data_IF_840976095814
#
_entry.id   IF_840976095814
#
_cell.length_a   1.000
_cell.length_b   1.000
_cell.length_c   1.000
_cell.angle_alpha   90.00
_cell.angle_beta   90.00
_cell.angle_gamma   90.00
#
_symmetry.space_group_name_H-M   'P 1'
#
loop_
_entity.id
_entity.type
_entity.pdbx_description
1 polymer ?
#
# COMPACT_ATOMS: atom_id res chain seq x y z
N UNK A 1 5.77 -9.48 19.38
CA UNK A 1 4.37 -9.95 19.06
C UNK A 1 4.66 -11.19 17.93
N UNK A 2 5.63 -11.33 17.04
CA UNK A 2 6.12 -12.28 16.37
C UNK A 2 6.65 -13.53 17.06
N UNK A 3 7.57 -13.42 18.12
CA UNK A 3 7.99 -14.73 19.13
C UNK A 3 7.42 -15.41 19.91
N UNK A 4 6.38 -14.79 20.14
CA UNK A 4 4.75 -15.16 21.41
C UNK A 4 3.97 -15.55 20.44
N UNK A 5 3.35 -17.27 20.15
CA UNK A 5 2.24 -17.71 19.68
C UNK A 5 0.84 -17.92 20.33
N UNK A 6 0.80 -17.91 21.62
CA UNK A 6 -0.40 -17.49 22.63
C UNK A 6 -0.67 -15.95 22.32
N UNK A 7 -0.31 -15.13 22.41
CA UNK A 7 -0.36 -13.40 22.32
C UNK A 7 -0.81 -12.86 20.48
N UNK A 8 -0.57 -13.67 19.95
CA UNK A 8 -0.99 -14.12 18.45
C UNK A 8 -1.83 -14.67 18.50
N UNK A 9 -2.42 -15.75 18.98
CA UNK A 9 -3.51 -16.07 18.77
C UNK A 9 -4.70 -15.30 19.54
N UNK A 10 -4.14 -14.81 20.67
CA UNK A 10 -5.34 -13.93 21.31
C UNK A 10 -5.63 -12.69 20.75
N UNK A 11 -4.34 -11.94 20.20
CA UNK A 11 -5.18 -11.07 19.26
C UNK A 11 -6.07 -11.50 18.02
N UNK A 12 -5.74 -12.50 17.44
CA UNK A 12 -6.15 -13.06 16.22
C UNK A 12 -7.61 -13.10 17.03
N UNK A 13 -8.05 -13.84 18.16
CA UNK A 13 -9.31 -13.94 18.39
C UNK A 13 -9.98 -12.62 18.65
N UNK A 14 -9.47 -11.64 19.22
CA UNK A 14 -10.28 -10.30 19.32
C UNK A 14 -10.14 -9.36 18.39
N UNK A 15 -9.27 -9.43 17.10
CA UNK A 15 -9.80 -9.10 15.78
C UNK A 15 -10.74 -9.53 15.51
N UNK A 16 -10.78 -11.31 15.44
CA UNK A 16 -12.04 -12.15 14.74
C UNK A 16 -13.62 -11.58 15.51
N UNK A 17 -13.57 -11.63 16.85
CA UNK A 17 -14.47 -10.97 16.94
C UNK A 17 -15.01 -9.20 16.96
N UNK A 18 -13.94 -8.43 16.94
CA UNK A 18 -14.35 -7.12 16.43
C UNK A 18 -14.76 -7.33 14.96
N UNK A 19 -13.72 -7.57 13.75
CA UNK A 19 -14.46 -7.75 12.64
C UNK A 19 -16.16 -8.65 12.14
N UNK A 20 -16.16 -9.18 13.18
CA UNK A 20 -17.29 -10.21 13.41
C UNK A 20 -18.78 -9.54 13.49
N UNK A 21 -18.54 -8.28 14.34
CA UNK A 21 -19.48 -7.52 14.61
C UNK A 21 -20.07 -6.88 13.01
N UNK A 22 -19.20 -6.67 12.02
CA UNK A 22 -19.68 -5.94 10.57
C UNK A 22 -20.75 -6.96 10.01
N UNK A 23 -20.71 -8.22 10.21
CA UNK A 23 -21.77 -9.13 9.97
C UNK A 23 -23.10 -9.03 10.41
N UNK A 24 -22.65 -8.93 11.79
CA UNK A 24 -24.13 -9.16 12.96
C UNK A 24 -24.80 -7.74 12.55
N UNK A 25 -24.07 -6.66 11.76
CA UNK A 25 -24.56 -5.36 12.05
C UNK A 25 -24.66 -4.98 10.58
N UNK A 26 -24.70 -6.23 9.66
CA UNK A 26 -25.09 -5.59 8.33
C UNK A 26 -26.36 -4.94 7.69
N UNK A 27 -27.49 -5.28 8.18
CA UNK A 27 -28.30 -4.46 8.20
C UNK A 27 -28.98 -3.04 8.42
N UNK A 28 -27.49 -2.51 9.26
CA UNK A 28 -27.42 -1.06 9.91
C UNK A 28 -26.15 -0.11 9.17
N UNK A 29 -25.75 -1.40 8.75
CA UNK A 29 -24.55 -0.46 7.24
C UNK A 29 -24.31 -0.09 6.27
N UNK A 30 -24.56 0.97 5.88
CA UNK A 30 -24.89 1.16 4.68
C UNK A 30 -23.11 1.06 3.70
N UNK A 31 -22.30 1.07 4.33
CA UNK A 31 -20.77 0.90 3.68
C UNK A 31 -20.05 0.32 4.41
N UNK A 32 -19.25 -0.59 3.95
CA UNK A 32 -17.84 -0.48 5.25
C UNK A 32 -16.41 -1.02 4.02
N UNK A 33 -15.62 -0.36 4.23
CA UNK A 33 -14.36 -0.11 3.70
C UNK A 33 -13.00 -0.63 4.42
N UNK A 34 -12.85 -1.50 4.08
CA UNK A 34 -11.28 -2.04 4.96
C UNK A 34 -10.38 -2.16 4.04
N UNK A 35 -9.52 -0.88 4.78
CA UNK A 35 -7.86 -0.99 4.05
C UNK A 35 -6.87 -1.31 5.33
N UNK A 36 -5.51 -1.82 4.11
CA UNK A 36 -4.54 -2.06 5.32
C UNK A 36 -3.16 -1.66 4.23
N UNK A 37 -1.53 -2.04 4.83
CA UNK A 37 -0.77 -1.91 4.55
C UNK A 37 -0.67 -2.91 3.56
N UNK A 38 -1.23 -4.07 4.15
CA UNK A 38 -0.39 -5.61 3.50
C UNK A 38 -2.06 -6.41 4.01
N UNK A 39 -2.36 -7.06 2.49
CA UNK A 39 -3.32 -7.87 1.89
C UNK A 39 -3.25 -8.66 2.99
N UNK A 40 -3.31 -8.95 4.24
CA UNK A 40 -3.53 -10.36 5.16
C UNK A 40 -4.70 -11.31 4.21
N UNK A 41 -4.28 -11.93 3.31
CA UNK A 41 -4.94 -12.91 2.77
C UNK A 41 -5.62 -13.99 3.09
N UNK A 42 -6.47 -14.49 3.34
CA UNK A 42 -6.92 -15.53 4.30
C UNK A 42 -6.58 -15.81 5.65
N UNK A 43 -6.36 -14.91 6.18
CA UNK A 43 -5.72 -14.74 7.54
C UNK A 43 -6.98 -15.43 8.50
N UNK A 44 -7.20 -16.28 8.95
CA UNK A 44 -8.65 -16.60 9.92
C UNK A 44 -9.55 -15.21 10.36
N UNK A 45 -8.76 -14.28 10.59
CA UNK A 45 -9.86 -12.84 11.28
C UNK A 45 -10.94 -12.26 10.14
N UNK A 46 -10.79 -12.88 9.08
CA UNK A 46 -11.56 -12.07 8.08
C UNK A 46 -12.38 -13.37 7.09
N UNK A 47 -12.23 -14.26 7.95
CA UNK A 47 -12.62 -15.94 7.26
C UNK A 47 -14.03 -16.25 7.29
N UNK A 48 -14.90 -15.27 8.16
CA UNK A 48 -15.99 -15.32 8.86
C UNK A 48 -17.13 -14.20 8.19
N UNK A 49 -16.33 -13.42 7.30
CA UNK A 49 -16.57 -12.22 6.71
C UNK A 49 -16.68 -12.46 5.01
N UNK A 50 -18.16 -13.18 4.97
CA UNK A 50 -18.35 -13.50 3.08
C UNK A 50 -19.01 -12.42 2.52
N UNK A 51 -19.20 -11.28 3.31
CA UNK A 51 -20.02 -10.38 2.93
C UNK A 51 -19.43 -9.04 2.25
N UNK A 52 -17.99 -9.14 2.20
CA UNK A 52 -16.86 -8.77 1.91
C UNK A 52 -16.20 -8.89 0.28
N UNK A 53 -16.50 -7.89 -0.83
CA UNK A 53 -15.95 -7.72 -2.53
C UNK A 53 -14.68 -7.66 -1.85
N UNK A 54 -13.73 -8.08 -2.14
CA UNK A 54 -12.18 -8.08 -2.56
C UNK A 54 -11.78 -7.22 -4.02
N UNK A 55 -11.87 -6.07 -3.52
CA UNK A 55 -11.37 -4.70 -4.87
C UNK A 55 -9.75 -4.80 -5.26
N UNK A 56 -8.79 -5.47 -4.05
CA UNK A 56 -7.37 -4.96 -4.23
C UNK A 56 -6.69 -5.50 -5.45
N UNK A 57 -7.15 -5.93 -6.46
CA UNK A 57 -6.90 -6.24 -7.84
C UNK A 57 -7.69 -6.19 -8.79
N UNK A 58 -8.53 -5.61 -8.57
CA UNK A 58 -9.36 -5.30 -9.92
C UNK A 58 -9.46 -3.84 -10.64
N UNK A 59 -9.49 -3.89 -11.67
CA UNK A 59 -8.73 -3.01 -12.45
C UNK A 59 -9.65 -1.31 -12.45
N UNK A 60 -11.31 -2.16 -12.24
CA UNK A 60 -12.41 -0.75 -11.71
C UNK A 60 -11.57 0.06 -10.53
N UNK A 61 -11.04 -0.58 -10.18
CA UNK A 61 -10.20 0.09 -8.57
C UNK A 61 -8.72 0.34 -8.29
N UNK A 62 -8.56 -0.09 -9.45
CA UNK A 62 -6.89 0.50 -9.79
C UNK A 62 -6.26 1.42 -9.13
N UNK A 63 -6.92 2.51 -9.29
CA UNK A 63 -6.37 3.99 -8.40
C UNK A 63 -7.28 4.60 -7.37
N UNK A 64 -8.21 3.53 -6.91
CA UNK A 64 -8.87 4.07 -5.88
C UNK A 64 -8.17 4.60 -4.65
N UNK A 65 -6.52 3.88 -4.35
CA UNK A 65 -5.98 4.46 -3.36
C UNK A 65 -4.66 4.97 -3.70
N UNK A 66 -5.09 5.78 -4.62
CA UNK A 66 -3.62 6.92 -4.91
C UNK A 66 -4.42 7.74 -6.13
N UNK A 67 -3.29 8.74 -6.69
CA UNK A 67 -3.67 9.82 -7.62
C UNK A 67 -3.21 9.71 -8.98
N UNK A 68 -4.07 9.36 -9.98
CA UNK A 68 -4.17 9.21 -11.33
C UNK A 68 -3.22 11.00 -12.28
N UNK A 69 -2.65 10.49 -12.80
CA UNK A 69 -1.97 11.59 -14.20
C UNK A 69 -2.63 12.74 -14.40
N UNK A 70 -4.29 12.19 -14.59
CA UNK A 70 -5.20 13.31 -15.14
C UNK A 70 -5.70 13.67 -13.80
N UNK A 71 -5.76 13.28 -12.96
CA UNK A 71 -6.41 14.06 -11.27
C UNK A 71 -5.17 15.06 -10.73
N UNK A 72 -3.83 14.38 -11.03
CA UNK A 72 -2.59 15.60 -10.53
C UNK A 72 -2.85 16.52 -12.15
N UNK A 73 -3.03 16.47 -12.96
CA UNK A 73 -3.34 17.85 -13.97
C UNK A 73 -4.33 18.69 -13.77
N UNK A 74 -5.21 17.86 -13.13
CA UNK A 74 -6.79 18.65 -12.89
C UNK A 74 -6.50 19.27 -11.65
N UNK A 75 -6.04 18.76 -10.50
CA UNK A 75 -6.52 19.21 -9.58
C UNK A 75 -5.53 20.08 -8.59
N UNK A 76 -4.02 19.82 -9.49
CA UNK A 76 -3.18 20.08 -8.62
C UNK A 76 -1.97 20.77 -9.59
N UNK A 77 -2.50 21.32 -10.90
CA UNK A 77 -1.91 22.39 -11.72
C UNK A 77 -1.07 23.42 -11.22
N UNK A 78 -2.14 23.91 -10.33
CA UNK A 78 -1.39 25.14 -9.74
C UNK A 78 -0.17 24.92 -8.34
N UNK A 79 -0.54 24.06 -7.65
CA UNK A 79 0.77 23.26 -6.98
C UNK A 79 2.05 22.72 -7.23
N UNK A 80 1.69 22.51 -8.82
CA UNK A 80 3.13 22.29 -9.91
C UNK A 80 3.35 23.55 -10.60
N UNK A 81 3.07 24.10 -10.38
CA UNK A 81 3.52 25.27 -11.14
C UNK A 81 4.05 26.38 -9.67
N UNK A 82 3.50 26.42 -8.28
CA UNK A 82 4.54 27.03 -7.18
C UNK A 82 5.69 26.08 -7.27
N UNK A 83 5.20 24.93 -7.38
CA UNK A 83 6.71 24.09 -6.78
C UNK A 83 7.45 23.84 -7.57
N UNK A 84 7.51 24.33 -9.36
CA UNK A 84 8.36 24.70 -10.32
C UNK A 84 9.34 25.86 -9.76
N UNK A 85 8.23 27.03 -9.64
CA UNK A 85 8.98 28.30 -9.58
C UNK A 85 9.81 28.01 -7.53
N UNK A 86 9.73 27.73 -7.01
CA UNK A 86 10.32 27.16 -5.83
C UNK A 86 11.53 26.33 -5.84
N UNK A 87 11.45 25.28 -7.06
CA UNK A 87 12.64 24.55 -7.51
C UNK A 87 13.53 24.93 -8.50
N UNK A 88 13.03 26.15 -9.31
CA UNK A 88 14.25 27.31 -9.90
C UNK A 88 13.92 25.73 -11.61
N UNK A 89 12.85 25.13 -11.57
CA UNK A 89 12.59 23.77 -12.35
C UNK A 89 11.73 24.72 -13.86
N UNK A 90 11.56 23.97 -14.77
CA UNK A 90 10.27 24.36 -15.95
C UNK A 90 9.36 23.34 -14.92
N UNK A 91 7.42 23.75 -15.72
CA UNK A 91 6.94 22.88 -15.28
C UNK A 91 7.10 21.33 -15.65
N UNK A 92 7.56 21.08 -16.94
CA UNK A 92 7.74 20.05 -17.63
C UNK A 92 9.16 19.02 -16.74
N UNK A 93 10.13 19.56 -16.54
CA UNK A 93 10.94 18.82 -15.68
C UNK A 93 10.13 18.72 -14.09
N UNK A 94 9.89 19.66 -13.57
CA UNK A 94 8.78 19.46 -11.75
C UNK A 94 7.58 18.04 -12.63
N UNK A 95 7.24 17.83 -13.70
CA UNK A 95 6.34 17.22 -13.63
C UNK A 95 6.71 15.86 -13.88
N UNK A 96 8.06 15.40 -14.51
CA UNK A 96 9.02 14.66 -14.58
C UNK A 96 9.50 14.06 -13.80
N UNK A 97 10.11 15.06 -12.81
CA UNK A 97 10.31 14.71 -10.98
C UNK A 97 9.77 14.12 -10.44
N UNK A 98 7.85 14.85 -10.20
CA UNK A 98 7.69 14.17 -9.10
C UNK A 98 6.53 12.30 -10.01
N UNK A 99 6.82 12.29 -11.72
CA UNK A 99 6.42 11.23 -11.83
C UNK A 99 7.59 10.03 -11.59
N UNK A 100 9.10 10.15 -11.77
CA UNK A 100 10.13 9.60 -11.28
C UNK A 100 10.17 9.17 -9.60
N UNK A 101 9.78 10.33 -8.39
CA UNK A 101 9.70 9.91 -7.34
C UNK A 101 8.74 9.05 -6.74
N UNK A 102 7.52 9.39 -7.30
CA UNK A 102 6.19 9.14 -6.46
C UNK A 102 4.70 8.40 -7.66
N UNK A 103 5.47 7.96 -8.98
CA UNK A 103 4.97 7.19 -9.47
C UNK A 103 5.24 6.07 -9.76
N UNK A 104 4.42 5.05 -10.00
CA UNK A 104 5.03 3.62 -10.09
C UNK A 104 4.05 2.57 -9.07
N UNK A 105 3.25 2.98 -8.45
CA UNK A 105 2.58 2.18 -7.74
C UNK A 105 1.23 1.58 -8.82
N UNK A 106 1.16 0.36 -9.26
CA UNK A 106 0.40 -0.80 -9.64
C UNK A 106 -0.14 -1.84 -9.23
N UNK A 107 -1.09 -2.04 -8.65
CA UNK A 107 -2.22 -2.77 -8.42
C UNK A 107 -2.39 -3.50 -9.16
N UNK A 108 -2.48 -3.16 -10.38
CA UNK A 108 -3.08 -4.12 -11.33
C UNK A 108 -2.24 -4.27 -12.72
N UNK A 109 -1.88 -5.20 -12.91
CA UNK A 109 -1.30 -4.97 -14.44
C UNK A 109 -2.04 -4.53 -15.66
N UNK A 110 -1.16 -4.20 -16.99
CA UNK A 110 -1.44 -3.39 -17.46
C UNK A 110 -2.60 -1.97 -17.71
N UNK A 111 -2.17 -1.09 -16.01
CA UNK A 111 -3.12 -0.05 -15.83
C UNK A 111 -1.83 0.82 -15.66
N UNK A 112 -2.33 1.84 -15.94
CA UNK A 112 -0.91 3.56 -15.67
C UNK A 112 -0.79 3.49 -13.80
N UNK A 113 0.13 3.53 -13.87
CA UNK A 113 0.89 3.76 -12.60
C UNK A 113 0.19 4.94 -11.82
N UNK A 114 -0.01 4.82 -10.45
CA UNK A 114 -0.72 5.91 -9.37
C UNK A 114 0.41 6.43 -8.84
N UNK A 115 0.57 7.75 -8.02
CA UNK A 115 0.81 8.30 -7.24
C UNK A 115 0.65 7.94 -5.79
N UNK A 116 1.73 8.11 -5.07
CA UNK A 116 1.46 8.19 -3.99
C UNK A 116 0.80 9.21 -3.49
N UNK A 117 0.11 9.32 -2.88
CA UNK A 117 -1.00 10.35 -2.51
C UNK A 117 -0.22 11.03 -0.98
N UNK A 118 0.50 10.62 -0.44
CA UNK A 118 1.40 11.32 0.95
C UNK A 118 1.96 11.96 0.62
N UNK A 119 3.13 11.20 -0.15
CA UNK A 119 4.32 11.54 -0.44
C UNK A 119 3.94 12.87 -1.37
N UNK A 120 3.00 13.04 -2.20
CA UNK A 120 3.10 14.24 -3.00
C UNK A 120 2.41 14.94 -2.49
N UNK A 121 0.86 14.79 -1.54
CA UNK A 121 0.42 16.33 -0.76
C UNK A 121 1.23 16.72 0.04
N UNK A 122 2.65 16.04 0.78
CA UNK A 122 3.53 16.72 1.71
C UNK A 122 4.62 17.31 0.97
N UNK A 123 4.70 16.86 -1.12
CA UNK A 123 5.57 17.53 -1.63
C UNK A 123 5.21 18.73 -1.84
N UNK A 124 4.26 18.92 -2.07
CA UNK A 124 3.38 20.51 -2.16
C UNK A 124 2.77 21.37 -0.86
N UNK A 125 3.20 20.57 -0.16
CA UNK A 125 2.62 21.25 1.28
C UNK A 125 4.16 21.54 1.66
N UNK A 126 4.88 20.96 1.46
CA UNK A 126 6.64 21.54 2.39
C UNK A 126 7.69 22.15 0.67
N UNK A 127 6.97 22.08 -0.18
CA UNK A 127 7.43 22.73 -1.63
C UNK A 127 8.88 21.99 -1.76
N UNK A 128 9.07 20.79 -1.32
CA UNK A 128 9.63 19.85 -1.38
C UNK A 128 9.89 18.30 -1.70
N UNK A 129 10.62 17.69 -2.56
CA UNK A 129 10.57 16.52 -2.89
C UNK A 129 11.46 15.68 -2.24
N UNK A 130 10.75 14.91 -1.24
CA UNK A 130 11.30 14.02 -0.41
C UNK A 130 10.76 12.98 -0.16
N UNK A 131 11.74 11.58 0.17
CA UNK A 131 10.94 10.25 0.33
C UNK A 131 9.98 10.44 1.79
N UNK A 132 8.97 11.12 1.50
CA UNK A 132 7.89 11.26 3.00
C UNK A 132 7.48 9.95 3.17
N UNK A 133 7.08 9.00 2.20
CA UNK A 133 6.57 7.81 2.99
C UNK A 133 7.61 6.61 3.61
N UNK A 134 9.21 6.81 3.55
CA UNK A 134 9.63 6.48 4.20
C UNK A 134 10.20 6.49 5.91
N UNK A 135 9.67 8.20 5.73
CA UNK A 135 9.48 8.56 6.97
C UNK A 135 8.58 7.59 8.10
N UNK A 136 7.26 7.88 7.63
CA UNK A 136 6.02 7.40 8.04
C UNK A 136 5.92 5.75 8.35
N UNK A 137 6.32 5.16 6.84
CA UNK A 137 6.44 3.53 6.99
C UNK A 137 8.02 2.89 7.60
N UNK A 138 8.02 3.13 9.27
CA UNK A 138 9.02 2.42 9.21
C UNK A 138 8.79 1.29 9.42
N UNK A 139 10.00 0.50 8.74
CA UNK A 139 10.03 -0.83 7.99
C UNK A 139 10.38 -2.13 9.44
N UNK A 140 10.07 -1.42 10.40
CA UNK A 140 10.23 -2.06 11.53
C UNK A 140 10.43 -3.47 11.23
N UNK A 141 9.00 -4.03 10.69
CA UNK A 141 8.59 -5.48 10.77
C UNK A 141 9.59 -5.83 10.05
N UNK A 142 9.43 -5.42 8.59
CA UNK A 142 10.28 -5.82 7.62
C UNK A 142 11.29 -6.02 7.88
N UNK A 143 12.67 -5.17 8.62
CA UNK A 143 13.72 -4.94 8.80
C UNK A 143 13.91 -6.21 9.98
N UNK A 144 12.82 -6.48 10.80
CA UNK A 144 13.25 -7.78 11.95
C UNK A 144 13.01 -8.87 11.23
N UNK A 145 12.09 -8.54 10.44
CA UNK A 145 11.50 -10.22 9.62
C UNK A 145 13.09 -10.32 8.43
N UNK A 146 13.41 -9.31 7.72
CA UNK A 146 14.46 -9.77 7.14
C UNK A 146 15.90 -10.13 7.98
N UNK A 147 16.17 -9.48 9.01
CA UNK A 147 17.30 -10.11 10.00
C UNK A 147 17.01 -12.19 10.33
N UNK A 148 15.38 -11.60 10.57
CA UNK A 148 15.38 -13.32 10.65
C UNK A 148 15.66 -14.40 9.47
N UNK A 149 15.25 -14.03 8.60
CA UNK A 149 15.49 -14.91 7.53
C UNK A 149 16.38 -14.87 6.66
N UNK A 150 17.41 -14.05 6.83
CA UNK A 150 18.78 -13.94 6.00
C UNK A 150 18.34 -14.26 4.62
N UNK A 151 17.53 -13.00 4.26
CA UNK A 151 17.53 -12.38 2.92
C UNK A 151 18.26 -12.33 2.33
N UNK A 152 18.43 -12.46 0.73
CA UNK A 152 19.63 -12.09 0.19
C UNK A 152 18.54 -11.01 -0.65
N UNK A 153 19.44 -10.08 -0.39
CA UNK A 153 18.68 -8.41 -0.74
C UNK A 153 18.86 -8.35 -2.43
N UNK A 154 19.90 -9.04 -2.96
CA UNK A 154 20.13 -8.98 -4.54
C UNK A 154 18.89 -9.77 -5.13
N UNK A 155 18.21 -10.75 -4.47
CA UNK A 155 17.47 -11.45 -5.20
C UNK A 155 15.80 -10.77 -5.55
N UNK A 156 15.62 -9.72 -4.11
CA UNK A 156 14.67 -8.44 -4.62
C UNK A 156 14.21 -7.58 -5.73
N UNK A 157 15.47 -7.65 -6.39
CA UNK A 157 15.64 -7.02 -7.42
C UNK A 157 15.06 -7.73 -8.72
N UNK A 158 15.00 -8.75 -8.87
CA UNK A 158 14.70 -9.42 -9.64
C UNK A 158 13.49 -10.57 -9.10
N UNK A 159 12.84 -10.42 -8.46
CA UNK A 159 11.35 -11.17 -7.87
C UNK A 159 10.45 -10.75 -9.00
N UNK A 160 10.36 -11.99 -9.38
CA UNK A 160 8.78 -11.57 -10.29
C UNK A 160 7.94 -12.61 -9.36
N UNK A 161 6.56 -12.15 -8.90
CA UNK A 161 5.56 -12.38 -8.59
C UNK A 161 4.19 -12.62 -8.98
N UNK A 162 3.65 -13.78 -9.02
CA UNK A 162 1.95 -13.60 -9.74
C UNK A 162 0.78 -13.27 -8.73
N UNK A 163 -0.56 -12.74 -9.09
CA UNK A 163 -1.32 -12.69 -8.34
C UNK A 163 -1.31 -13.90 -7.34
N UNK A 164 -1.90 -14.78 -7.74
CA UNK A 164 -2.19 -15.89 -6.62
C UNK A 164 -0.90 -16.46 -5.55
N UNK A 165 -0.24 -16.25 -5.53
CA UNK A 165 1.55 -16.06 -4.23
C UNK A 165 0.76 -14.61 -3.77
N UNK A 166 0.83 -13.38 -4.37
CA UNK A 166 0.37 -12.07 -3.72
C UNK A 166 -0.62 -12.60 -2.37
N UNK A 167 -2.03 -12.96 -3.43
CA UNK A 167 -3.09 -13.69 -2.66
C UNK A 167 -2.93 -14.82 -1.73
N UNK A 168 -2.01 -15.38 -1.71
CA UNK A 168 -1.81 -16.43 -0.78
C UNK A 168 -0.25 -16.29 0.68
N UNK A 169 -0.14 -14.83 0.54
CA UNK A 169 1.15 -14.54 1.42
C UNK A 169 0.07 -14.59 3.21
N UNK A 170 0.82 -14.77 4.13
CA UNK A 170 0.06 -15.09 5.32
C UNK A 170 1.19 -14.30 5.82
N UNK A 171 1.11 -14.37 7.48
CA UNK A 171 2.36 -13.05 7.94
C UNK A 171 3.20 -14.24 8.32
N UNK A 172 3.37 -15.52 8.03
CA UNK A 172 3.92 -16.96 8.33
C UNK A 172 5.05 -16.45 7.02
N UNK A 173 4.80 -16.10 5.76
CA UNK A 173 5.39 -16.66 4.59
C UNK A 173 6.94 -16.29 5.10
N UNK A 174 7.21 -17.63 4.31
CA UNK A 174 9.16 -17.79 4.34
C UNK A 174 9.80 -16.39 3.24
N UNK A 175 8.91 -15.63 2.84
CA UNK A 175 9.33 -14.74 2.05
C UNK A 175 8.99 -13.19 2.42
N UNK A 176 9.58 -12.13 3.15
CA UNK A 176 9.25 -11.31 3.92
C UNK A 176 9.42 -10.25 2.10
N UNK A 177 9.92 -9.67 0.92
CA UNK A 177 9.87 -9.24 0.25
C UNK A 177 8.41 -9.16 -0.18
N UNK A 178 7.75 -10.42 -0.32
CA UNK A 178 6.20 -10.74 -1.16
C UNK A 178 5.02 -9.77 0.02
N UNK A 179 5.57 -9.39 1.15
CA UNK A 179 5.06 -9.14 1.93
C UNK A 179 4.40 -7.04 1.96
N UNK A 180 5.64 -7.07 0.69
CA UNK A 180 5.99 -5.33 0.99
C UNK A 180 5.79 -5.17 -0.77
N UNK A 181 5.81 -5.87 -1.48
CA UNK A 181 5.94 -5.68 -2.78
C UNK A 181 4.75 -5.18 -3.39
N UNK A 182 3.43 -5.44 -2.59
CA UNK A 182 1.77 -4.39 -3.21
C UNK A 182 2.34 -3.30 -2.24
N UNK A 183 2.78 -2.80 -1.74
CA UNK A 183 2.93 -1.28 -1.33
C UNK A 183 4.18 -0.77 -1.97
N UNK A 184 5.21 -1.31 -2.17
CA UNK A 184 6.38 -0.75 -2.86
C UNK A 184 6.85 -1.01 -4.49
N UNK A 185 5.67 -1.51 -5.60
CA UNK A 185 6.35 -1.37 -6.67
C UNK A 185 6.10 -0.38 -7.12
#
# INVERSE_FOLDING_TARGET
>A
ALENAELQEAYRAILKAFYGVLKTMDGYIRLAFLTGVTKFGKVSVFSDLNNLDDISMREPYAAICGITEAELLTYFDGDIHKLASSLELTYDETRSLLKKRYDGYHFVANVPGIYNPFSLLNTFKYMRPEDYWFETGTPSYLVELLKHTHYDLYELANTETDADVLNSIDSTSSNPCLLYTSDAA
#
